data_IF_684493220867
#
_entry.id   IF_684493220867
#
_cell.length_a   1.000
_cell.length_b   1.000
_cell.length_c   1.000
_cell.angle_alpha   90.00
_cell.angle_beta   90.00
_cell.angle_gamma   90.00
#
_symmetry.space_group_name_H-M   'P 1'
#
loop_
_entity.id
_entity.type
_entity.pdbx_description
1 polymer ?
#
# COMPACT_ATOMS: atom_id res chain seq x y z
N UNK A 1 18.24 2.71 -14.37
CA UNK A 1 17.94 3.32 -13.38
C UNK A 1 16.11 3.51 -13.20
N UNK A 2 16.39 3.13 -11.66
CA UNK A 2 14.43 3.02 -11.54
C UNK A 2 14.02 4.29 -11.07
N UNK A 3 12.65 4.95 -11.96
CA UNK A 3 12.23 6.08 -11.96
C UNK A 3 10.71 5.63 -11.13
N UNK A 4 10.43 6.28 -9.83
CA UNK A 4 9.36 6.11 -8.82
C UNK A 4 8.47 7.41 -8.93
N UNK A 5 6.96 6.96 -10.14
CA UNK A 5 6.02 8.48 -9.43
C UNK A 5 4.87 8.01 -9.11
N UNK A 6 4.74 8.41 -7.86
CA UNK A 6 3.16 8.26 -7.21
C UNK A 6 2.08 9.09 -7.61
N UNK A 7 0.87 8.62 -7.69
CA UNK A 7 0.07 9.87 -7.98
C UNK A 7 -0.22 10.75 -7.06
N UNK A 8 -0.26 11.00 -5.48
CA UNK A 8 -0.05 11.61 -4.68
C UNK A 8 0.85 11.01 -3.64
N UNK A 9 1.11 12.07 -2.07
CA UNK A 9 1.06 11.68 -1.02
C UNK A 9 0.62 11.06 -0.45
N UNK A 10 -0.61 10.38 -0.49
CA UNK A 10 -1.50 9.63 0.09
C UNK A 10 -0.99 7.81 -0.28
N UNK A 11 -0.52 7.97 -1.95
CA UNK A 11 -0.53 6.90 -2.11
C UNK A 11 1.21 5.71 -1.83
N UNK A 12 1.11 6.11 -0.49
CA UNK A 12 1.98 5.32 0.01
C UNK A 12 3.33 5.33 0.09
N UNK A 13 3.45 7.15 -0.94
CA UNK A 13 5.07 7.62 -1.27
C UNK A 13 6.42 6.97 -0.22
N UNK A 14 6.25 7.27 1.09
CA UNK A 14 7.50 6.70 1.76
C UNK A 14 7.53 5.21 1.97
N UNK A 15 6.60 4.50 1.76
CA UNK A 15 6.57 2.74 1.28
C UNK A 15 7.61 2.55 0.58
N UNK A 16 7.08 2.99 -0.79
CA UNK A 16 8.06 2.96 -2.02
C UNK A 16 9.05 3.70 -2.20
N UNK A 17 9.34 4.74 -1.33
CA UNK A 17 10.69 5.25 -1.16
C UNK A 17 11.71 3.97 -0.14
N UNK A 18 11.01 3.85 0.94
CA UNK A 18 11.92 2.59 1.65
C UNK A 18 12.23 1.67 0.89
N UNK A 19 11.27 0.83 0.06
CA UNK A 19 11.48 -0.41 -0.19
C UNK A 19 12.41 -0.32 -1.48
N UNK A 20 12.16 0.77 -2.32
CA UNK A 20 13.34 1.07 -3.44
C UNK A 20 14.69 1.15 -2.79
N UNK A 21 14.72 1.79 -1.67
CA UNK A 21 15.85 2.22 -0.49
C UNK A 21 16.53 0.78 -0.45
N UNK A 22 15.82 -0.26 -0.02
CA UNK A 22 15.87 -1.49 0.80
C UNK A 22 16.28 -2.26 -0.44
N UNK A 23 16.17 -2.48 -1.92
CA UNK A 23 16.20 -2.85 -2.75
C UNK A 23 17.34 -3.22 -3.48
N UNK A 24 17.15 -1.79 -3.87
CA UNK A 24 17.72 -0.92 -5.20
C UNK A 24 18.79 -0.38 -4.54
N UNK A 25 19.02 0.51 -2.67
CA UNK A 25 20.19 0.91 -2.45
C UNK A 25 19.84 2.51 -2.95
N UNK A 26 20.36 3.75 -2.29
CA UNK A 26 21.20 4.79 -2.40
C UNK A 26 21.63 4.49 -3.94
N UNK A 27 20.84 5.99 -5.24
CA UNK A 27 21.57 5.81 -6.29
C UNK A 27 21.25 4.98 -7.24
N UNK A 28 20.30 4.17 -7.14
CA UNK A 28 20.21 3.34 -8.38
C UNK A 28 18.38 3.53 -8.43
N UNK A 29 18.22 4.50 -7.93
CA UNK A 29 16.48 4.98 -7.72
C UNK A 29 16.12 6.20 -7.93
N UNK A 30 15.15 6.39 -8.43
CA UNK A 30 14.79 8.05 -8.12
C UNK A 30 12.90 8.08 -7.69
N UNK A 31 13.01 8.74 -6.72
CA UNK A 31 11.63 9.06 -6.62
C UNK A 31 11.18 10.59 -7.25
N UNK A 32 10.75 10.42 -8.26
CA UNK A 32 10.33 12.00 -8.84
C UNK A 32 9.01 12.68 -7.64
N UNK A 33 9.49 13.44 -7.94
CA UNK A 33 9.27 14.68 -7.02
C UNK A 33 7.72 15.19 -7.57
N UNK A 34 6.57 15.06 -6.68
CA UNK A 34 5.16 15.19 -6.90
C UNK A 34 5.09 16.91 -7.47
N UNK A 35 4.94 17.46 -8.22
CA UNK A 35 4.32 18.43 -9.32
C UNK A 35 3.71 19.43 -8.15
N UNK A 36 2.65 19.08 -6.95
CA UNK A 36 2.06 19.93 -5.83
C UNK A 36 2.11 19.05 -4.90
N UNK A 37 2.03 19.84 -3.41
CA UNK A 37 1.73 19.06 -2.49
C UNK A 37 0.78 18.18 -2.32
N UNK A 38 0.17 17.89 -2.99
CA UNK A 38 -1.40 16.85 -2.65
C UNK A 38 -1.09 16.02 -4.24
N UNK A 39 -0.72 16.18 -5.24
CA UNK A 39 -0.94 15.04 -6.03
C UNK A 39 -1.93 14.99 -6.93
N UNK A 40 -2.59 14.41 -7.16
CA UNK A 40 -3.97 13.38 -7.67
C UNK A 40 -3.66 12.76 -9.30
N UNK A 41 -5.11 12.01 -9.72
CA UNK A 41 -5.06 11.69 -11.14
C UNK A 41 -5.02 12.33 -12.10
N UNK A 42 -5.16 13.67 -12.11
CA UNK A 42 -4.85 14.67 -13.07
C UNK A 42 -3.73 15.18 -13.17
N UNK A 43 -2.93 14.84 -12.27
CA UNK A 43 -1.12 15.19 -12.09
C UNK A 43 -0.52 14.02 -12.67
N UNK A 44 -0.80 12.77 -12.51
CA UNK A 44 0.04 11.95 -12.66
C UNK A 44 -0.06 11.41 -14.18
N UNK A 45 -0.68 11.83 -15.41
CA UNK A 45 -0.85 11.96 -16.45
C UNK A 45 0.50 13.14 -16.63
N UNK A 46 0.71 14.18 -15.99
CA UNK A 46 1.21 15.59 -16.67
C UNK A 46 2.89 14.57 -16.01
N UNK A 47 3.03 14.32 -14.46
CA UNK A 47 4.27 13.35 -14.10
C UNK A 47 4.80 12.53 -14.98
N UNK A 48 4.19 11.69 -15.71
CA UNK A 48 4.85 10.73 -16.56
C UNK A 48 5.13 11.26 -17.81
N UNK A 49 4.40 12.22 -18.50
CA UNK A 49 4.57 12.81 -19.67
C UNK A 49 6.22 13.72 -19.54
N UNK A 50 6.03 14.46 -18.64
CA UNK A 50 7.39 15.04 -18.38
C UNK A 50 8.81 14.45 -17.97
N UNK A 51 8.76 13.41 -17.72
CA UNK A 51 9.57 12.62 -17.40
C UNK A 51 10.44 11.65 -18.56
N UNK A 52 9.01 11.17 -19.50
CA UNK A 52 9.28 10.28 -20.63
C UNK A 52 10.52 10.89 -21.21
N UNK A 53 10.66 12.04 -21.83
CA UNK A 53 11.68 12.77 -22.27
C UNK A 53 13.32 12.19 -22.21
N UNK A 54 13.28 12.19 -20.48
CA UNK A 54 14.79 12.29 -19.89
C UNK A 54 14.93 10.67 -19.70
N UNK A 55 13.86 9.38 -19.79
CA UNK A 55 14.22 8.35 -19.74
C UNK A 55 15.58 7.87 -20.71
N UNK A 56 16.20 6.91 -20.46
CA UNK A 56 16.99 6.40 -21.57
C UNK A 56 16.84 4.87 -21.97
N UNK A 57 17.10 4.30 -22.42
CA UNK A 57 16.86 2.61 -22.88
C UNK A 57 18.23 2.07 -21.77
N UNK A 58 17.23 0.83 -21.32
CA UNK A 58 17.80 0.12 -19.85
C UNK A 58 17.13 0.87 -18.74
N UNK A 59 16.43 1.97 -18.36
CA UNK A 59 15.73 2.53 -17.44
C UNK A 59 14.36 1.59 -17.00
N UNK A 60 14.09 1.80 -16.23
CA UNK A 60 12.99 1.21 -15.31
C UNK A 60 11.86 2.34 -14.98
N UNK A 61 10.56 2.32 -15.37
CA UNK A 61 9.50 3.25 -14.69
C UNK A 61 8.41 2.25 -14.37
N UNK A 62 8.76 2.43 -12.23
CA UNK A 62 7.09 1.99 -11.48
C UNK A 62 6.32 3.26 -11.71
N UNK A 63 5.00 2.75 -11.49
CA UNK A 63 4.29 4.34 -11.04
C UNK A 63 3.03 3.40 -10.54
N UNK A 64 3.07 4.19 -8.97
CA UNK A 64 2.22 3.06 -7.84
C UNK A 64 0.72 4.70 -7.74
N UNK A 65 0.03 4.14 -8.03
CA UNK A 65 -1.45 4.95 -7.89
C UNK A 65 -2.70 4.01 -7.79
N UNK A 66 -3.67 4.72 -7.79
CA UNK A 66 -4.89 4.35 -7.32
C UNK A 66 -5.60 3.39 -8.91
N UNK A 67 -5.58 2.12 -9.28
CA UNK A 67 -5.98 1.29 -10.43
C UNK A 67 -7.44 1.18 -10.09
N UNK A 68 -8.20 2.55 -10.19
CA UNK A 68 -10.03 2.70 -9.93
C UNK A 68 -10.23 2.65 -11.75
N UNK A 69 -11.42 1.99 -11.75
CA UNK A 69 -11.80 1.88 -13.15
C UNK A 69 -12.41 3.22 -13.40
N UNK A 70 -12.37 3.60 -15.09
CA UNK A 70 -12.45 4.86 -15.81
C UNK A 70 -13.32 5.59 -14.96
N UNK A 71 -12.48 6.92 -14.68
CA UNK A 71 -12.84 8.11 -13.50
C UNK A 71 -13.31 9.31 -14.93
N UNK A 72 -14.79 10.25 -14.86
CA UNK A 72 -14.54 10.86 -15.83
C UNK A 72 -13.75 11.92 -16.25
N UNK A 73 -12.68 12.06 -15.54
CA UNK A 73 -11.37 12.35 -16.17
C UNK A 73 -9.83 11.66 -15.97
N UNK A 74 -9.94 10.54 -15.87
CA UNK A 74 -8.69 9.65 -15.97
C UNK A 74 -9.35 8.21 -16.43
N UNK A 75 -9.07 7.77 -17.52
CA UNK A 75 -8.89 6.67 -17.99
C UNK A 75 -8.18 5.92 -17.41
N UNK A 76 -7.83 4.53 -16.86
CA UNK A 76 -6.31 4.18 -16.20
C UNK A 76 -6.12 3.22 -17.40
N UNK A 77 -7.38 2.70 -18.31
CA UNK A 77 -6.59 1.73 -18.59
C UNK A 77 -5.84 1.94 -20.39
N UNK A 78 -6.27 3.64 -20.28
CA UNK A 78 -5.74 4.51 -21.72
C UNK A 78 -4.56 4.79 -21.03
N UNK A 79 -4.53 5.48 -20.11
CA UNK A 79 -3.40 5.64 -19.19
C UNK A 79 -2.22 5.02 -19.74
N UNK A 80 -2.29 3.39 -18.95
CA UNK A 80 -0.95 2.17 -18.77
C UNK A 80 -1.14 1.93 -20.22
N UNK A 81 -1.83 1.70 -21.57
CA UNK A 81 -1.55 1.67 -22.88
C UNK A 81 -0.70 2.58 -23.20
N UNK A 82 -0.83 3.84 -23.00
CA UNK A 82 -0.94 4.97 -23.56
C UNK A 82 1.23 4.66 -23.39
N UNK A 83 1.32 4.61 -21.41
CA UNK A 83 2.36 4.90 -21.01
C UNK A 83 3.70 3.84 -21.69
N UNK A 84 2.90 2.73 -21.30
CA UNK A 84 3.48 1.28 -22.04
C UNK A 84 3.96 1.50 -23.55
N UNK A 85 3.14 1.81 -24.52
CA UNK A 85 3.81 2.22 -25.33
C UNK A 85 5.15 3.56 -25.89
N UNK A 86 4.75 4.48 -25.20
CA UNK A 86 5.93 5.05 -25.10
C UNK A 86 7.33 4.80 -24.45
N UNK A 87 7.05 4.24 -23.58
CA UNK A 87 8.25 3.10 -22.68
C UNK A 87 8.72 1.86 -23.53
N UNK A 88 8.29 1.22 -24.03
CA UNK A 88 8.36 0.12 -25.27
C UNK A 88 9.05 0.88 -26.61
N UNK A 89 8.30 2.10 -26.59
CA UNK A 89 9.37 2.57 -28.01
C UNK A 89 10.86 3.39 -27.85
N UNK A 90 11.48 3.48 -26.39
CA UNK A 90 12.31 3.70 -25.76
C UNK A 90 13.15 2.59 -25.05
N UNK A 91 12.88 1.70 -24.96
CA UNK A 91 13.71 0.28 -24.30
C UNK A 91 13.22 0.71 -22.90
N UNK A 92 12.31 0.95 -22.08
CA UNK A 92 12.13 1.55 -21.01
C UNK A 92 11.31 0.20 -19.96
N UNK A 93 11.66 0.05 -19.47
CA UNK A 93 10.48 -1.18 -18.36
C UNK A 93 9.77 -0.51 -17.71
N UNK A 94 8.02 -0.65 -18.38
CA UNK A 94 7.27 0.24 -17.72
C UNK A 94 6.28 -0.79 -16.69
N UNK A 95 6.36 -0.73 -15.01
CA UNK A 95 5.72 -1.54 -14.20
C UNK A 95 4.80 -0.32 -13.52
N UNK A 96 3.53 -0.89 -12.83
CA UNK A 96 3.04 -0.12 -11.94
C UNK A 96 2.18 -1.00 -11.03
N UNK A 97 1.50 -0.32 -9.80
CA UNK A 97 0.57 -1.14 -9.63
C UNK A 97 -0.53 -1.69 -9.58
N UNK A 98 -0.61 -2.95 -10.19
CA UNK A 98 -2.15 -3.49 -10.72
C UNK A 98 -3.44 -4.13 -9.85
N UNK A 99 -3.08 -3.68 -8.65
CA UNK A 99 -4.43 -4.16 -7.24
C UNK A 99 -5.15 -2.32 -7.23
N UNK A 100 -6.06 -2.60 -6.77
CA UNK A 100 -7.02 -1.41 -7.29
C UNK A 100 -7.19 -0.64 -6.20
N UNK A 101 -6.23 -0.05 -4.90
CA UNK A 101 -5.63 0.70 -4.23
C UNK A 101 -4.75 -0.01 -3.38
N UNK A 102 -3.62 1.26 -2.31
CA UNK A 102 -2.32 0.64 -1.69
C UNK A 102 -3.08 0.20 -0.61
N UNK A 103 -4.56 -0.20 0.02
CA UNK A 103 -4.83 -0.77 1.22
C UNK A 103 -4.95 -2.16 1.23
N UNK A 104 -4.92 -2.65 -0.19
CA UNK A 104 -5.17 -3.77 -0.44
C UNK A 104 -4.07 -4.76 -0.49
N UNK A 105 -3.09 -4.12 -0.27
CA UNK A 105 -1.36 -4.78 -0.18
C UNK A 105 -1.59 -5.40 1.50
N UNK A 106 -2.09 -4.31 2.29
CA UNK A 106 -1.88 -4.82 3.41
C UNK A 106 -3.67 -6.15 3.90
N UNK A 107 -4.43 -5.56 3.44
CA UNK A 107 -5.48 -6.11 3.58
C UNK A 107 -5.99 -7.55 2.92
N UNK A 108 -4.89 -7.63 2.08
CA UNK A 108 -4.69 -9.37 1.53
C UNK A 108 -3.00 -10.06 2.43
N UNK A 109 -2.75 -9.32 3.08
CA UNK A 109 -1.11 -9.70 3.91
C UNK A 109 -2.22 -10.88 5.13
N UNK A 110 -1.73 -12.19 4.70
CA UNK A 110 -2.18 -13.12 4.97
C UNK A 110 -2.46 -12.71 6.86
N UNK A 111 -1.01 -12.59 7.36
CA UNK A 111 -0.48 -12.42 8.98
C UNK A 111 -1.24 -11.10 9.88
N UNK A 112 -2.29 -10.47 8.60
CA UNK A 112 -2.89 -9.12 9.71
C UNK A 112 -4.02 -10.10 10.08
N UNK A 113 -4.70 -10.67 9.56
CA UNK A 113 -6.10 -11.35 9.75
C UNK A 113 -5.31 -12.42 11.06
N UNK A 114 -4.35 -13.36 11.14
CA UNK A 114 -3.84 -13.61 12.84
C UNK A 114 -3.57 -12.62 13.43
N UNK A 115 -2.98 -11.74 13.19
CA UNK A 115 -2.99 -10.57 14.31
C UNK A 115 -4.25 -10.17 15.00
N UNK A 116 -5.28 -9.66 13.98
CA UNK A 116 -6.49 -9.22 14.44
C UNK A 116 -7.21 -10.74 14.82
N UNK A 117 -7.02 -11.54 14.84
CA UNK A 117 -7.66 -12.60 15.71
C UNK A 117 -7.10 -12.69 17.06
N UNK A 118 -6.17 -12.61 16.97
CA UNK A 118 -4.93 -12.45 18.48
C UNK A 118 -5.55 -11.41 19.41
N UNK A 119 -6.12 -10.61 19.05
CA UNK A 119 -6.39 -8.91 19.62
C UNK A 119 -8.02 -8.97 19.96
N UNK A 120 -8.57 -8.32 20.76
CA UNK A 120 -9.28 -7.88 21.02
C UNK A 120 -10.75 -7.92 19.99
N UNK A 121 -11.13 -8.90 19.28
CA UNK A 121 -11.65 -8.58 17.37
C UNK A 121 -13.48 -8.26 18.02
N UNK A 122 -13.45 -7.68 16.72
CA UNK A 122 -14.81 -7.12 16.79
C UNK A 122 -15.52 -8.09 15.92
N UNK A 123 -16.72 -8.82 15.99
CA UNK A 123 -17.05 -10.08 15.10
C UNK A 123 -17.31 -9.26 13.39
N UNK A 124 -17.99 -8.36 13.22
CA UNK A 124 -18.25 -7.84 12.09
C UNK A 124 -16.93 -7.45 11.29
N UNK A 125 -15.98 -6.82 11.86
CA UNK A 125 -14.74 -6.87 10.96
C UNK A 125 -13.93 -7.99 11.04
N UNK A 126 -13.99 -8.85 11.70
CA UNK A 126 -13.29 -10.28 11.30
C UNK A 126 -14.09 -11.05 10.51
N UNK A 127 -15.46 -10.75 10.29
CA UNK A 127 -15.93 -11.55 8.82
C UNK A 127 -15.73 -10.32 7.23
N UNK A 128 -15.57 -9.22 8.01
CA UNK A 128 -15.23 -8.46 6.53
C UNK A 128 -13.56 -8.43 5.92
N UNK A 129 -12.85 -8.75 7.27
CA UNK A 129 -11.36 -8.74 6.39
C UNK A 129 -11.34 -10.27 6.01
N UNK A 130 -11.81 -11.26 6.75
CA UNK A 130 -12.41 -12.69 6.02
C UNK A 130 -12.65 -12.92 4.48
N UNK A 131 -13.42 -11.98 4.41
CA UNK A 131 -14.32 -12.06 2.89
C UNK A 131 -13.13 -11.46 2.22
N UNK A 132 -12.72 -10.28 2.21
CA UNK A 132 -11.96 -9.23 1.58
C UNK A 132 -10.96 -10.12 1.32
N UNK A 133 -9.98 -10.31 2.29
CA UNK A 133 -8.71 -11.98 1.92
C UNK A 133 -9.15 -12.65 0.81
N UNK A 134 -10.18 -13.67 1.38
CA UNK A 134 -10.80 -14.68 0.44
C UNK A 134 -11.07 -14.18 -1.09
N UNK A 135 -11.50 -13.28 -1.28
CA UNK A 135 -11.69 -12.23 -2.53
C UNK A 135 -10.63 -12.25 -3.06
N UNK A 136 -9.25 -11.15 -2.69
CA UNK A 136 -8.04 -10.63 -3.17
C UNK A 136 -7.38 -12.06 -3.25
N UNK A 137 -7.40 -13.23 -2.39
CA UNK A 137 -6.56 -14.01 -2.95
C UNK A 137 -7.61 -14.93 -3.98
N UNK A 138 -8.66 -14.89 -4.30
CA UNK A 138 -8.91 -15.16 -5.34
C UNK A 138 -9.06 -14.09 -6.78
N UNK A 139 -8.77 -12.80 -6.42
CA UNK A 139 -8.23 -12.10 -7.46
C UNK A 139 -9.89 -11.89 -7.69
N UNK A 140 -11.01 -11.82 -6.84
CA UNK A 140 -12.49 -11.08 -7.33
C UNK A 140 -12.56 -9.64 -6.61
N UNK A 141 -13.44 -8.96 -7.15
CA UNK A 141 -14.54 -7.72 -6.61
C UNK A 141 -14.53 -7.85 -5.09
N UNK A 142 -14.50 -7.46 -4.02
CA UNK A 142 -14.79 -8.11 -2.63
C UNK A 142 -16.14 -6.56 -2.65
N UNK A 143 -16.08 -5.66 -3.23
CA UNK A 143 -17.02 -4.21 -2.83
C UNK A 143 -18.23 -4.86 -3.73
N UNK A 144 -19.44 -5.09 -2.66
CA UNK A 144 -20.68 -4.89 -3.27
C UNK A 144 -21.51 -4.89 -1.76
N UNK A 145 -22.17 -4.04 -2.08
CA UNK A 145 -23.01 -3.18 -0.60
C UNK A 145 -24.22 -4.23 -0.23
N UNK A 146 -24.35 -5.22 -0.96
CA UNK A 146 -25.97 -6.07 -0.67
C UNK A 146 -25.24 -7.31 -0.26
N UNK A 147 -23.76 -7.58 0.21
CA UNK A 147 -23.02 -8.74 0.21
C UNK A 147 -22.80 -8.29 1.87
N UNK A 148 -23.50 -9.09 2.67
CA UNK A 148 -23.64 -9.52 4.06
C UNK A 148 -22.47 -8.86 5.33
N UNK A 149 -21.39 -9.39 4.81
CA UNK A 149 -20.08 -9.15 5.24
C UNK A 149 -19.58 -7.73 5.22
N UNK A 150 -20.20 -6.73 3.89
CA UNK A 150 -19.89 -5.78 3.44
C UNK A 150 -20.88 -4.66 4.30
N UNK A 151 -22.14 -5.17 4.35
CA UNK A 151 -23.02 -4.74 4.72
C UNK A 151 -23.35 -4.38 6.41
N UNK A 152 -22.92 -4.93 6.76
CA UNK A 152 -22.83 -5.14 8.22
C UNK A 152 -21.09 -4.29 8.68
N UNK A 153 -20.67 -4.03 8.13
CA UNK A 153 -19.56 -3.42 8.84
C UNK A 153 -19.51 -2.08 7.81
N UNK A 154 -20.12 -1.74 6.95
CA UNK A 154 -20.95 -0.43 6.67
C UNK A 154 -21.61 0.33 7.61
N UNK A 155 -22.79 -0.53 8.25
CA UNK A 155 -23.23 -0.09 8.76
C UNK A 155 -23.15 0.25 10.38
N UNK A 156 -22.03 -0.85 10.60
CA UNK A 156 -21.47 -0.18 11.69
C UNK A 156 -20.25 1.18 11.88
N UNK A 157 -19.68 1.36 10.80
CA UNK A 157 -18.68 2.24 10.89
C UNK A 157 -19.38 3.73 10.18
N UNK A 158 -19.94 3.46 9.60
CA UNK A 158 -21.18 4.12 9.03
C UNK A 158 -20.38 5.36 8.28
N UNK A 159 -21.10 6.39 7.50
CA UNK A 159 -20.62 7.45 5.93
C UNK A 159 -20.22 6.84 5.20
N UNK A 160 -17.79 7.25 5.62
CA UNK A 160 -17.30 7.34 4.28
C UNK A 160 -17.27 5.53 3.97
N UNK A 161 -17.36 4.57 4.90
CA UNK A 161 -16.68 3.38 4.90
C UNK A 161 -17.82 2.70 3.51
N UNK A 162 -19.15 3.34 2.97
CA UNK A 162 -19.58 2.65 1.91
C UNK A 162 -19.88 3.68 1.06
N UNK A 163 -18.98 4.75 0.99
CA UNK A 163 -19.16 5.38 -0.70
C UNK A 163 -18.40 4.48 -1.47
N UNK A 164 -17.17 4.30 -1.79
CA UNK A 164 -16.72 3.21 -2.87
C UNK A 164 -15.67 2.23 -1.96
N UNK A 165 -15.11 1.41 -3.11
CA UNK A 165 -13.97 -0.11 -2.66
C UNK A 165 -12.98 0.75 -2.01
N UNK A 166 -12.83 1.45 -2.35
CA UNK A 166 -11.16 2.53 -1.63
C UNK A 166 -11.86 2.53 -0.50
N UNK A 167 -13.03 3.38 0.03
CA UNK A 167 -12.82 4.18 1.53
C UNK A 167 -13.41 2.86 1.99
N UNK A 168 -14.12 2.05 1.76
CA UNK A 168 -14.64 1.02 2.08
C UNK A 168 -13.13 -0.02 2.75
N UNK A 169 -11.97 0.15 1.89
CA UNK A 169 -10.68 -0.85 2.35
C UNK A 169 -9.71 -0.09 3.14
N UNK A 170 -10.17 1.26 3.16
CA UNK A 170 -9.24 2.08 4.23
C UNK A 170 -9.90 2.36 5.63
N UNK A 171 -11.06 2.55 5.55
CA UNK A 171 -12.06 2.15 6.79
C UNK A 171 -11.51 0.77 7.59
N UNK A 172 -11.43 -0.35 6.64
CA UNK A 172 -11.43 -1.89 7.53
C UNK A 172 -9.52 -1.73 7.41
N UNK A 173 -8.71 -1.17 7.10
CA UNK A 173 -7.44 -1.39 7.55
C UNK A 173 -7.56 -0.08 8.60
N UNK A 174 -7.91 0.68 8.72
CA UNK A 174 -7.79 1.07 9.67
C UNK A 174 -8.40 0.87 11.07
N UNK A 175 -9.65 0.20 11.13
CA UNK A 175 -10.22 -0.59 12.28
C UNK A 175 -9.45 -1.79 12.54
N UNK A 176 -8.88 -2.33 11.93
CA UNK A 176 -8.07 -3.65 11.64
C UNK A 176 -6.28 -3.48 12.18
N UNK A 177 -6.21 -2.57 12.07
CA UNK A 177 -4.64 -1.83 12.72
C UNK A 177 -4.88 -0.93 13.59
N UNK A 178 -5.92 -0.27 14.15
CA UNK A 178 -6.11 -0.03 14.97
C UNK A 178 -6.18 -0.55 16.54
N UNK A 179 -6.60 -2.09 15.99
CA UNK A 179 -6.98 -2.72 17.01
C UNK A 179 -5.59 -3.71 17.44
N UNK A 180 -4.83 -4.02 16.43
CA UNK A 180 -3.07 -4.64 16.72
C UNK A 180 -2.43 -3.49 17.96
N UNK A 181 -3.16 -2.36 17.57
CA UNK A 181 -2.12 -1.11 18.79
C UNK A 181 -1.17 -0.59 18.81
N UNK A 182 -0.94 0.16 18.84
CA UNK A 182 0.83 1.27 18.75
C UNK A 182 0.63 1.47 17.80
N UNK A 183 2.14 1.22 17.11
CA UNK A 183 2.64 1.95 15.69
C UNK A 183 2.23 1.18 14.67
N UNK A 184 1.74 0.19 14.76
CA UNK A 184 0.84 -0.45 13.61
C UNK A 184 -0.23 -0.30 12.82
N UNK A 185 -0.67 0.64 13.56
CA UNK A 185 -2.00 1.74 13.12
C UNK A 185 -1.42 2.45 11.77
N UNK A 186 -2.27 1.89 10.31
CA UNK A 186 -1.92 2.38 9.04
C UNK A 186 -3.05 3.40 8.73
N UNK A 187 -2.75 4.48 8.08
CA UNK A 187 -3.64 5.80 7.85
C UNK A 187 -3.41 6.54 7.03
N UNK A 188 -3.78 7.21 5.83
CA UNK A 188 -3.96 8.11 4.61
C UNK A 188 -2.93 9.37 4.65
N UNK A 189 -3.43 9.74 5.82
CA UNK A 189 -2.98 11.05 6.20
C UNK A 189 -1.74 11.47 6.67
N UNK A 190 -0.39 12.31 6.02
CA UNK A 190 1.05 12.77 6.78
C UNK A 190 1.78 11.25 6.49
N UNK A 191 1.85 10.79 5.19
CA UNK A 191 3.24 9.97 5.28
C UNK A 191 3.10 8.62 5.87
N UNK A 192 2.29 7.80 5.71
CA UNK A 192 1.41 6.65 6.38
C UNK A 192 2.84 6.11 7.26
N UNK A 193 4.11 6.25 6.93
CA UNK A 193 4.89 5.50 7.77
C UNK A 193 6.18 6.19 8.33
N UNK A 194 5.78 7.11 8.28
CA UNK A 194 7.04 8.32 8.88
C UNK A 194 6.15 8.49 10.60
N UNK A 195 5.15 8.02 10.96
CA UNK A 195 5.05 8.27 12.35
C UNK A 195 3.75 7.10 12.70
N UNK A 196 3.21 6.54 12.24
CA UNK A 196 2.08 5.90 12.14
C UNK A 196 2.50 4.34 11.00
N UNK A 197 2.26 3.53 11.37
CA UNK A 197 2.41 2.33 10.56
C UNK A 197 4.25 1.97 10.57
N UNK A 198 4.86 2.52 11.05
CA UNK A 198 6.92 2.41 10.69
C UNK A 198 6.54 1.07 11.70
N UNK A 199 6.06 -0.05 12.30
CA UNK A 199 6.41 -1.16 12.58
C UNK A 199 5.74 -2.37 11.42
N UNK A 200 5.11 -2.07 10.89
CA UNK A 200 5.28 -2.71 9.51
C UNK A 200 6.27 -2.53 8.83
N UNK A 201 7.32 -1.82 8.47
CA UNK A 201 8.35 -1.66 7.50
C UNK A 201 9.84 -1.37 8.30
N UNK A 202 10.08 -0.61 9.45
CA UNK A 202 11.39 -0.57 9.88
C UNK A 202 11.58 -1.47 11.39
N UNK A 203 12.59 -1.76 11.21
CA UNK A 203 13.25 -2.32 12.20
C UNK A 203 12.72 -2.39 13.66
N UNK A 204 12.33 -2.77 14.23
CA UNK A 204 11.87 -2.40 15.70
C UNK A 204 13.08 -1.95 16.91
N UNK A 205 14.23 -2.73 16.28
CA UNK A 205 15.28 -1.87 17.42
C UNK A 205 15.45 -0.19 17.13
N UNK A 206 15.24 -0.09 15.93
CA UNK A 206 15.29 1.47 14.96
C UNK A 206 14.15 2.26 15.39
N UNK A 207 13.09 1.88 16.15
CA UNK A 207 11.62 2.07 16.30
C UNK A 207 11.86 2.55 17.76
N UNK A 208 12.42 1.38 18.24
CA UNK A 208 12.59 1.69 20.07
C UNK A 208 13.28 2.70 20.63
N UNK A 209 14.72 2.93 19.63
CA UNK A 209 15.83 4.23 19.82
C UNK A 209 14.65 5.06 20.02
N UNK A 210 13.66 5.51 19.21
CA UNK A 210 12.97 6.95 19.10
C UNK A 210 11.86 6.40 20.09
N UNK A 211 11.93 5.95 20.93
CA UNK A 211 10.65 5.67 22.21
C UNK A 211 11.13 5.92 23.40
N UNK A 212 10.13 6.05 24.17
CA UNK A 212 10.71 6.14 25.89
C UNK A 212 10.54 4.91 26.69
N UNK A 213 10.72 4.17 27.97
CA UNK A 213 11.18 2.95 28.16
C UNK A 213 9.19 2.07 28.35
N UNK A 214 8.65 3.80 28.91
CA UNK A 214 7.05 3.10 28.84
C UNK A 214 6.43 2.77 27.74
N UNK A 215 6.57 3.52 26.70
CA UNK A 215 6.11 2.74 25.29
C UNK A 215 6.76 1.67 24.77
N UNK A 216 7.48 1.46 24.64
CA UNK A 216 8.66 0.35 24.53
C UNK A 216 8.26 -1.17 25.78
N UNK A 217 7.73 -0.96 27.18
CA UNK A 217 7.41 -2.10 27.78
C UNK A 217 5.76 -2.66 27.54
N UNK A 218 5.06 -1.79 27.57
CA UNK A 218 3.56 -1.51 26.25
C UNK A 218 3.25 -1.68 25.23
N UNK A 219 3.88 -1.24 24.74
CA UNK A 219 3.45 -1.73 23.27
C UNK A 219 4.43 -2.59 22.73
N UNK A 220 5.57 -2.63 22.73
CA UNK A 220 6.53 -3.73 21.86
C UNK A 220 6.84 -5.40 22.79
N UNK A 221 6.45 -4.87 24.30
CA UNK A 221 5.87 -6.16 24.94
C UNK A 221 4.70 -6.82 24.42
N UNK A 222 3.53 -6.02 24.34
CA UNK A 222 2.73 -6.56 23.84
C UNK A 222 2.33 -6.99 22.44
N UNK A 223 3.58 -6.79 21.67
CA UNK A 223 3.56 -7.08 20.40
C UNK A 223 3.24 -8.30 19.59
N UNK A 224 2.54 -8.36 18.92
CA UNK A 224 1.90 -9.92 18.09
C UNK A 224 2.17 -9.65 16.81
N UNK A 225 2.78 -8.72 16.07
CA UNK A 225 3.50 -8.96 14.73
C UNK A 225 4.05 -9.77 14.76
N UNK A 226 4.53 -11.02 13.94
CA UNK A 226 5.13 -11.89 13.49
C UNK A 226 6.35 -11.77 13.38
N UNK A 227 6.46 -10.54 12.14
CA UNK A 227 7.62 -10.43 11.97
C UNK A 227 8.38 -9.26 13.27
N UNK A 228 8.11 -9.13 14.14
CA UNK A 228 8.53 -7.76 15.11
C UNK A 228 9.79 -8.00 15.11
N UNK A 229 11.02 -8.73 14.94
CA UNK A 229 12.64 -8.50 14.98
C UNK A 229 13.15 -8.94 13.84
N UNK A 230 12.43 -8.87 12.82
CA UNK A 230 12.95 -8.95 11.97
C UNK A 230 13.17 -6.93 11.32
N UNK A 231 14.52 -7.42 10.69
CA UNK A 231 14.67 -5.62 9.95
C UNK A 231 13.78 -5.54 8.84
N UNK A 232 13.86 -4.66 8.22
CA UNK A 232 13.26 -3.68 6.81
C UNK A 232 13.61 -4.71 5.90
N UNK A 233 14.24 -5.40 5.14
CA UNK A 233 14.61 -6.37 3.99
C UNK A 233 13.54 -7.31 4.63
N UNK A 234 13.61 -8.06 5.79
CA UNK A 234 12.96 -9.29 5.99
C UNK A 234 11.24 -8.71 6.15
N UNK A 235 10.82 -7.70 6.53
CA UNK A 235 9.65 -7.42 6.77
C UNK A 235 8.94 -7.15 5.10
N UNK A 236 9.87 -6.58 4.55
CA UNK A 236 9.27 -6.27 3.21
C UNK A 236 9.25 -7.34 2.06
N UNK A 237 10.28 -8.59 2.07
CA UNK A 237 9.88 -9.76 1.67
C UNK A 237 8.81 -10.70 2.38
N UNK A 238 8.55 -10.47 3.77
CA UNK A 238 6.94 -11.32 4.05
C UNK A 238 5.96 -10.56 3.45
N UNK A 239 6.01 -9.55 3.65
CA UNK A 239 4.84 -9.02 3.23
C UNK A 239 4.68 -9.01 0.97
N UNK A 240 5.57 -9.18 0.93
CA UNK A 240 5.41 -9.64 -0.51
C UNK A 240 5.23 -10.81 -0.76
N UNK A 241 5.38 -12.03 0.05
CA UNK A 241 5.28 -12.91 0.04
C UNK A 241 4.12 -13.64 0.29
N UNK A 242 3.74 -13.00 1.09
CA UNK A 242 2.34 -12.89 1.95
C UNK A 242 0.91 -12.30 1.38
N UNK A 243 1.45 -11.14 0.95
CA UNK A 243 0.66 -9.98 -0.22
C UNK A 243 -0.16 -10.71 -1.57
N UNK A 244 -1.05 -9.91 -1.83
CA UNK A 244 -1.48 -9.93 -3.50
C UNK A 244 0.02 -9.93 -3.84
N UNK A 245 0.99 -9.00 -3.80
CA UNK A 245 2.35 -8.50 -4.48
C UNK A 245 2.70 -10.12 -4.62
N UNK A 246 2.50 -11.00 -4.38
CA UNK A 246 3.48 -12.28 -4.38
C UNK A 246 2.50 -12.92 -6.39
N UNK A 247 1.69 -12.18 -6.49
CA UNK A 247 1.03 -12.72 -7.51
C UNK A 247 0.73 -11.21 -8.62
N UNK A 248 1.50 -10.28 -8.48
CA UNK A 248 2.17 -9.08 -9.29
C UNK A 248 2.67 -9.48 -10.50
N UNK A 249 2.95 -8.96 -11.42
CA UNK A 249 3.58 -8.81 -12.57
C UNK A 249 5.20 -8.29 -12.25
N UNK A 250 4.53 -7.63 -11.11
CA UNK A 250 5.63 -6.63 -10.43
C UNK A 250 5.90 -6.85 -8.97
N UNK A 251 6.91 -7.30 -8.36
CA UNK A 251 6.93 -7.50 -6.67
C UNK A 251 7.58 -6.93 -6.17
N UNK A 252 7.32 -6.56 -4.46
CA UNK A 252 8.02 -5.33 -4.10
C UNK A 252 9.60 -5.92 -3.72
N UNK A 253 10.00 -6.93 -3.92
CA UNK A 253 11.36 -7.25 -3.87
C UNK A 253 12.32 -6.74 -5.20
N UNK A 254 11.33 -6.89 -6.36
CA UNK A 254 11.79 -5.89 -7.63
C UNK A 254 12.28 -4.75 -7.78
N UNK A 255 11.22 -4.36 -6.49
CA UNK A 255 11.54 -2.73 -7.16
C UNK A 255 13.04 -2.01 -6.43
#
# INVERSE_FOLDING_TARGET
>A
MLYIITEDSNSARCFWDCAAHTFRGKGNYILVDLQNDNGGNTTLNNQVYLLLPSLKSGDELFVAFDNIANTHNFNTHQFIMNTYAVCASKDVDFKFTSYYCFEELYLSYKELLNMYELSNVNKVTLKALRYVQSCLDEGKDYYLKSNINIADFIEKYKRDSGNNREHFANALLIDVTNKINGRFKITKKDNVFNTVGQCWIEDCSNIQLQLNNKHIDNMCGNCKYCCKYNDTKDKLLDLDNKSISKNSTYRLSQI
#
